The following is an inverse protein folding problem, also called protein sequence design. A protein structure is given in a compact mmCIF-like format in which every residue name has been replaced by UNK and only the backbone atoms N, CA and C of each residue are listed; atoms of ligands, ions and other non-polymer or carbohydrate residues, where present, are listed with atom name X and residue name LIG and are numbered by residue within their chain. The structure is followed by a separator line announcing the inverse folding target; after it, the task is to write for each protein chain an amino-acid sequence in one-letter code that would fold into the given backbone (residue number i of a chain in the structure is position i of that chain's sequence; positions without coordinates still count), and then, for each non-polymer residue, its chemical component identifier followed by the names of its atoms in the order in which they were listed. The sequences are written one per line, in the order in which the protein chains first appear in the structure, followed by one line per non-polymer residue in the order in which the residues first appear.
data_IF_900712286918
#
_entry.id   IF_900712286918
#
_cell.length_a   1.000
_cell.length_b   1.000
_cell.length_c   1.000
_cell.angle_alpha   90.00
_cell.angle_beta   90.00
_cell.angle_gamma   90.00
#
_symmetry.space_group_name_H-M   'P 1'
#
loop_
_entity.id
_entity.type
_entity.pdbx_description
1 polymer ?
#
# COMPACT_ATOMS: atom_id res chain seq x y z
N UNK A 1 8.32 5.49 -25.95
CA UNK A 1 8.41 6.16 -24.77
C UNK A 1 9.47 6.86 -24.03
N UNK A 2 10.38 7.56 -24.34
CA UNK A 2 11.76 7.78 -23.85
C UNK A 2 11.54 8.45 -22.51
N UNK A 3 11.98 7.60 -21.68
CA UNK A 3 12.02 8.14 -20.23
C UNK A 3 13.10 9.11 -20.58
N UNK A 4 12.70 10.20 -19.81
CA UNK A 4 13.96 11.76 -19.65
C UNK A 4 14.54 11.45 -17.95
N UNK A 5 15.74 10.41 -18.28
CA UNK A 5 16.66 11.00 -17.02
C UNK A 5 17.00 12.63 -17.10
N UNK A 6 16.52 12.64 -15.65
CA UNK A 6 16.78 14.20 -14.83
C UNK A 6 18.25 14.16 -15.06
N UNK A 7 19.01 14.88 -15.46
CA UNK A 7 20.58 14.93 -15.68
C UNK A 7 20.55 15.82 -15.11
N UNK A 8 20.80 15.99 -12.93
CA UNK A 8 21.25 16.96 -12.41
C UNK A 8 21.97 18.04 -12.82
N UNK A 9 20.89 19.28 -12.89
CA UNK A 9 22.15 20.35 -13.39
C UNK A 9 22.51 21.13 -12.38
N UNK A 10 23.74 21.29 -12.90
CA UNK A 10 25.01 22.10 -11.70
C UNK A 10 24.75 23.22 -11.97
N UNK A 11 24.48 24.51 -11.14
CA UNK A 11 24.33 25.69 -11.12
C UNK A 11 26.43 26.17 -10.71
N UNK A 12 26.89 26.63 -11.58
CA UNK A 12 28.07 27.38 -11.00
C UNK A 12 27.86 29.01 -11.05
N UNK A 13 27.83 29.46 -9.63
CA UNK A 13 28.30 30.33 -9.33
C UNK A 13 29.53 30.72 -9.60
N UNK A 14 29.91 32.15 -10.08
CA UNK A 14 30.87 32.85 -10.03
C UNK A 14 31.20 33.76 -9.59
N UNK A 15 32.20 34.17 -8.83
CA UNK A 15 32.06 35.44 -8.33
C UNK A 15 33.49 35.95 -8.07
N UNK A 16 33.61 36.88 -8.76
CA UNK A 16 34.96 37.40 -9.08
C UNK A 16 35.20 38.48 -8.21
N UNK A 17 36.41 38.04 -7.03
CA UNK A 17 36.82 38.85 -6.21
C UNK A 17 38.02 39.53 -6.57
N UNK A 18 38.30 40.69 -6.11
CA UNK A 18 39.39 41.53 -5.84
C UNK A 18 40.96 40.39 -6.05
N UNK A 19 40.74 39.36 -5.05
CA UNK A 19 42.30 38.55 -4.94
C UNK A 19 42.32 37.37 -5.93
N UNK A 20 41.17 37.27 -6.52
CA UNK A 20 41.19 35.88 -7.30
C UNK A 20 39.41 35.25 -7.89
N UNK A 21 39.38 34.38 -8.60
CA UNK A 21 38.02 33.80 -8.80
C UNK A 21 37.75 32.65 -7.67
N UNK A 22 36.52 32.56 -7.45
CA UNK A 22 36.26 31.81 -6.55
C UNK A 22 35.27 30.96 -7.01
N UNK A 23 35.60 29.72 -7.04
CA UNK A 23 33.95 28.65 -7.92
C UNK A 23 33.73 28.27 -7.33
N UNK A 24 31.93 28.58 -6.82
CA UNK A 24 31.30 27.70 -5.90
C UNK A 24 30.31 26.78 -6.97
N UNK A 25 30.82 25.43 -5.96
CA UNK A 25 29.18 24.50 -6.60
C UNK A 25 28.09 24.74 -5.90
N UNK A 26 27.53 25.23 -6.18
CA UNK A 26 26.05 25.15 -5.64
C UNK A 26 25.53 24.03 -5.84
N UNK A 27 25.51 22.73 -5.03
CA UNK A 27 24.45 21.79 -4.69
C UNK A 27 23.14 21.93 -5.09
N UNK A 28 22.66 21.91 -6.19
CA UNK A 28 20.93 22.34 -5.91
C UNK A 28 20.60 20.77 -5.01
N UNK A 29 20.19 20.65 -3.90
CA UNK A 29 19.86 19.62 -2.92
C UNK A 29 18.52 19.74 -3.38
N UNK A 30 18.08 18.38 -4.26
CA UNK A 30 16.98 17.68 -4.38
C UNK A 30 16.15 17.67 -3.14
N UNK A 31 15.21 18.34 -3.14
CA UNK A 31 14.44 18.38 -1.95
C UNK A 31 13.76 17.15 -1.87
N UNK A 32 13.44 16.27 -1.93
CA UNK A 32 13.02 14.72 -2.24
C UNK A 32 14.03 14.11 -2.59
N UNK A 33 15.65 14.12 -2.14
CA UNK A 33 16.60 13.06 -2.35
C UNK A 33 16.21 11.65 -0.94
N UNK A 34 16.17 10.09 -1.88
CA UNK A 34 16.04 8.88 -1.77
C UNK A 34 16.53 8.92 -0.16
N UNK A 35 17.72 9.97 0.06
CA UNK A 35 18.43 9.41 1.19
C UNK A 35 17.80 10.64 2.43
N UNK A 36 16.80 10.97 2.07
CA UNK A 36 16.06 12.33 3.54
C UNK A 36 14.21 11.59 3.09
N UNK A 37 14.27 10.14 2.42
CA UNK A 37 13.12 9.85 2.20
C UNK A 37 12.58 9.46 3.66
N UNK A 38 11.47 10.00 4.07
CA UNK A 38 10.66 9.68 5.19
C UNK A 38 10.48 7.88 5.41
N UNK A 39 10.88 7.34 6.15
CA UNK A 39 10.07 5.86 6.90
C UNK A 39 8.65 6.29 7.50
N UNK A 40 8.02 5.74 5.82
CA UNK A 40 6.80 5.27 6.39
C UNK A 40 5.75 4.47 7.46
N UNK A 41 4.52 5.18 8.33
CA UNK A 41 4.04 4.27 8.96
C UNK A 41 3.58 2.87 8.10
N UNK A 42 2.85 1.50 8.46
CA UNK A 42 2.45 0.62 7.76
C UNK A 42 1.34 0.76 7.03
N UNK A 43 0.40 1.43 7.38
CA UNK A 43 -0.53 1.63 6.45
C UNK A 43 -0.21 3.44 5.18
N UNK A 44 1.26 3.57 5.21
CA UNK A 44 1.18 4.72 4.05
C UNK A 44 2.43 4.40 3.17
N UNK A 45 2.60 5.24 2.04
CA UNK A 45 3.50 4.92 0.91
C UNK A 45 4.18 6.32 0.66
N UNK A 46 5.39 6.70 1.37
CA UNK A 46 5.71 8.16 0.86
C UNK A 46 6.72 7.98 -0.30
N UNK A 47 6.04 7.58 -1.41
CA UNK A 47 6.84 7.60 -2.56
C UNK A 47 6.75 8.44 -3.79
N UNK A 48 5.80 9.53 -3.63
CA UNK A 48 5.93 10.66 -4.63
C UNK A 48 6.42 12.10 -3.95
N UNK A 49 7.23 12.71 -5.16
CA UNK A 49 7.51 13.82 -4.53
C UNK A 49 6.81 14.87 -5.69
N UNK A 50 6.16 15.97 -4.50
CA UNK A 50 4.95 16.92 -4.76
C UNK A 50 5.98 18.62 -4.43
N UNK A 51 6.05 19.15 -5.02
CA UNK A 51 6.38 20.82 -4.81
C UNK A 51 7.82 20.83 -4.22
N UNK A 52 8.45 19.73 -4.09
CA UNK A 52 9.65 19.59 -3.21
C UNK A 52 9.55 18.84 -1.58
N UNK A 53 8.23 18.17 -1.77
CA UNK A 53 8.01 17.75 -0.19
C UNK A 53 7.65 16.25 -0.54
N UNK A 54 7.79 15.28 0.28
CA UNK A 54 7.53 13.71 0.31
C UNK A 54 6.33 14.04 0.46
N UNK A 55 5.10 13.16 -0.43
CA UNK A 55 3.92 12.93 -0.33
C UNK A 55 3.51 11.43 0.37
N UNK A 56 2.89 11.49 1.17
CA UNK A 56 2.91 10.01 1.96
C UNK A 56 0.97 9.88 1.60
N UNK A 57 0.53 8.88 1.08
CA UNK A 57 -0.15 8.71 0.52
C UNK A 57 -0.97 7.27 1.87
N UNK A 58 -2.06 6.93 2.27
CA UNK A 58 -2.28 6.23 2.28
C UNK A 58 -2.77 4.54 1.68
N UNK A 59 -2.59 3.36 2.04
CA UNK A 59 -2.59 2.35 1.44
C UNK A 59 -3.92 1.80 0.91
N UNK A 60 -4.45 2.02 0.02
CA UNK A 60 -5.79 0.82 0.32
C UNK A 60 -5.75 -0.54 0.30
N UNK A 61 -6.43 -0.93 0.99
CA UNK A 61 -6.26 -2.25 1.45
C UNK A 61 -7.41 -3.01 0.13
N UNK A 62 -7.33 -4.23 -0.41
CA UNK A 62 -8.38 -4.87 -0.65
C UNK A 62 -9.16 -5.30 -0.28
N UNK A 63 -10.79 -4.78 0.03
CA UNK A 63 -11.90 -5.22 1.14
C UNK A 63 -12.83 -6.66 1.35
N UNK A 64 -11.43 -7.36 1.06
CA UNK A 64 -11.81 -9.26 1.03
C UNK A 64 -12.60 -9.55 2.24
N UNK A 65 -13.93 -9.82 2.30
CA UNK A 65 -14.47 -10.03 3.64
C UNK A 65 -14.06 -11.27 3.81
N UNK A 66 -12.99 -12.18 4.50
CA UNK A 66 -12.50 -13.21 5.35
C UNK A 66 -12.32 -13.05 6.90
N UNK A 67 -12.95 -14.66 7.25
CA UNK A 67 -13.08 -14.71 8.73
C UNK A 67 -11.75 -15.11 9.22
N UNK A 68 -10.91 -15.42 8.19
CA UNK A 68 -9.23 -16.20 8.52
C UNK A 68 -8.47 -15.01 8.18
N UNK A 69 -8.07 -13.74 7.58
CA UNK A 69 -7.70 -12.95 7.42
C UNK A 69 -6.71 -12.93 8.62
N UNK A 70 -5.27 -12.20 8.36
CA UNK A 70 -3.84 -12.39 9.54
C UNK A 70 -2.74 -11.60 8.61
N UNK A 71 -2.22 -10.72 9.11
CA UNK A 71 -1.07 -10.13 8.11
C UNK A 71 0.02 -11.09 8.51
N UNK A 72 0.30 -10.94 7.22
CA UNK A 72 1.58 -11.31 6.91
C UNK A 72 2.71 -11.10 7.44
N UNK A 73 3.18 -9.91 7.76
CA UNK A 73 4.49 -9.64 8.40
C UNK A 73 3.74 -8.62 9.43
N UNK A 74 4.75 -8.39 10.50
CA UNK A 74 4.91 -7.34 11.25
C UNK A 74 4.96 -5.76 10.76
N UNK A 75 3.96 -5.11 11.15
CA UNK A 75 3.79 -3.69 10.68
C UNK A 75 3.67 -3.64 8.88
N UNK A 76 2.59 -4.99 8.45
CA UNK A 76 2.04 -4.71 6.75
C UNK A 76 0.68 -4.18 7.59
N UNK A 77 0.40 -3.13 6.04
CA UNK A 77 -1.11 -2.29 6.05
C UNK A 77 -2.51 -3.39 6.50
N UNK A 78 -2.22 -3.97 5.25
CA UNK A 78 -3.46 -5.22 4.52
C UNK A 78 -3.16 -6.17 5.79
N UNK A 79 -4.51 -6.72 5.93
CA UNK A 79 -4.66 -8.36 6.09
C UNK A 79 -4.54 -9.46 4.93
N UNK A 80 -4.47 -10.15 5.08
CA UNK A 80 -4.59 -11.54 3.98
C UNK A 80 -5.46 -12.36 3.99
N UNK A 81 -6.41 -12.91 2.97
CA UNK A 81 -7.22 -13.40 3.32
C UNK A 81 -6.54 -15.26 2.63
N UNK A 82 -5.92 -15.94 3.55
CA UNK A 82 -5.30 -17.00 2.30
C UNK A 82 -6.08 -17.92 1.85
N UNK A 83 -7.62 -17.78 2.08
CA UNK A 83 -8.93 -18.73 1.14
C UNK A 83 -9.40 -17.90 0.06
N UNK A 84 -9.12 -16.85 0.31
CA UNK A 84 -9.65 -15.52 -0.30
C UNK A 84 -11.62 -15.29 0.26
N UNK A 85 -11.88 -14.33 0.07
CA UNK A 85 -13.66 -14.20 0.51
C UNK A 85 -14.21 -15.47 0.89
N UNK A 86 -14.19 -15.69 2.36
CA UNK A 86 -15.11 -16.60 2.81
C UNK A 86 -16.06 -16.33 4.27
N UNK A 87 -16.50 -17.23 4.76
CA UNK A 87 -17.65 -17.37 6.31
C UNK A 87 -17.38 -18.44 7.00
N UNK A 88 -17.77 -18.49 8.40
CA UNK A 88 -17.14 -19.44 9.12
C UNK A 88 -18.71 -20.19 9.53
N UNK A 89 -18.76 -21.50 9.61
CA UNK A 89 -20.02 -21.94 10.14
C UNK A 89 -19.48 -22.97 11.01
N UNK A 90 -19.89 -22.29 12.61
CA UNK A 90 -19.80 -23.29 13.14
C UNK A 90 -17.44 -23.30 13.38
N UNK A 91 -17.09 -24.47 13.14
CA UNK A 91 -15.43 -23.87 13.04
C UNK A 91 -14.92 -24.65 11.63
N UNK A 92 -16.08 -24.30 10.56
CA UNK A 92 -15.39 -24.63 9.22
C UNK A 92 -15.41 -23.23 8.44
N UNK A 93 -14.59 -23.21 7.77
CA UNK A 93 -14.29 -21.89 6.62
C UNK A 93 -14.96 -22.30 5.74
N UNK A 94 -15.84 -22.00 5.07
CA UNK A 94 -16.36 -21.78 3.58
C UNK A 94 -15.99 -20.47 2.40
N UNK A 95 -15.60 -20.98 2.12
CA UNK A 95 -15.03 -19.78 0.56
C UNK A 95 -16.36 -19.66 0.00
N UNK A 96 -16.46 -18.18 -0.32
CA UNK A 96 -17.78 -17.48 -1.33
C UNK A 96 -17.89 -18.42 -2.10
N UNK A 97 -19.16 -18.70 -2.78
CA UNK A 97 -19.81 -19.36 -3.94
C UNK A 97 -19.56 -20.80 -3.76
N UNK A 98 -18.75 -21.48 -2.75
CA UNK A 98 -18.80 -22.50 -2.53
C UNK A 98 -19.68 -23.42 -1.40
N UNK A 99 -20.08 -24.53 -1.67
CA UNK A 99 -20.44 -25.49 -0.87
C UNK A 99 -19.62 -26.49 -0.25
N UNK A 100 -20.18 -26.29 1.70
CA UNK A 100 -19.67 -27.45 1.59
C UNK A 100 -20.49 -28.30 2.68
N UNK A 101 -20.23 -29.73 3.14
CA UNK A 101 -20.77 -30.58 3.93
C UNK A 101 -20.59 -30.22 5.56
N UNK A 102 -21.79 -29.79 6.09
CA UNK A 102 -21.01 -30.23 7.66
C UNK A 102 -22.50 -29.90 8.49
N UNK A 103 -21.68 -31.18 9.27
CA UNK A 103 -23.01 -31.80 10.20
C UNK A 103 -24.03 -32.25 9.70
N UNK A 104 -24.04 -32.64 8.22
CA UNK A 104 -24.94 -33.82 7.81
C UNK A 104 -26.29 -32.85 6.93
N UNK A 105 -25.91 -31.92 7.06
CA UNK A 105 -26.50 -30.57 5.97
C UNK A 105 -25.41 -29.80 4.82
N UNK A 106 -25.79 -29.13 3.97
CA UNK A 106 -24.85 -28.48 3.08
C UNK A 106 -24.92 -27.12 3.54
N UNK A 107 -24.00 -26.22 3.42
CA UNK A 107 -24.13 -25.35 4.07
C UNK A 107 -23.12 -24.10 2.61
N UNK A 108 -23.60 -23.16 2.03
CA UNK A 108 -23.03 -22.07 0.87
C UNK A 108 -22.61 -20.77 1.88
N UNK A 109 -21.40 -19.92 2.07
CA UNK A 109 -20.69 -19.05 1.76
C UNK A 109 -21.77 -18.12 1.13
N UNK A 110 -22.72 -17.09 1.20
CA UNK A 110 -22.93 -15.87 0.40
C UNK A 110 -23.13 -14.68 0.55
N UNK A 111 -23.58 -13.68 -0.02
CA UNK A 111 -23.45 -12.43 0.41
C UNK A 111 -24.51 -12.04 0.83
N UNK A 112 -24.99 -11.46 1.89
CA UNK A 112 -26.12 -11.06 3.02
C UNK A 112 -27.07 -10.30 1.84
N UNK A 113 -28.34 -10.14 1.86
CA UNK A 113 -28.91 -9.46 1.44
C UNK A 113 -30.06 -8.06 2.21
N UNK A 114 -28.90 -8.11 3.01
CA UNK A 114 -29.13 -6.54 3.84
C UNK A 114 -28.62 -5.74 3.20
N UNK A 115 -28.00 -5.64 1.57
CA UNK A 115 -26.89 -5.01 0.94
C UNK A 115 -25.69 -4.24 1.62
N UNK A 116 -25.18 -4.98 2.81
CA UNK A 116 -23.85 -4.40 3.29
C UNK A 116 -22.75 -4.88 2.52
N UNK A 117 -22.96 -6.31 1.34
CA UNK A 117 -22.03 -6.96 0.86
C UNK A 117 -21.14 -8.43 1.79
N UNK A 118 -21.69 -7.83 3.08
CA UNK A 118 -21.20 -9.13 4.12
C UNK A 118 -21.38 -10.52 3.73
N UNK A 119 -20.79 -11.52 4.03
CA UNK A 119 -20.52 -12.98 3.57
C UNK A 119 -21.24 -13.34 4.75
N UNK A 120 -22.09 -14.39 4.65
CA UNK A 120 -23.07 -15.26 5.71
C UNK A 120 -23.12 -16.36 5.14
N UNK A 121 -23.11 -17.35 6.24
CA UNK A 121 -23.25 -18.76 5.87
C UNK A 121 -24.44 -18.82 5.92
N UNK A 122 -24.86 -19.83 4.70
CA UNK A 122 -26.46 -20.19 4.51
C UNK A 122 -26.14 -22.02 4.58
N UNK A 123 -27.19 -22.79 5.71
CA UNK A 123 -27.18 -23.88 5.65
C UNK A 123 -28.72 -24.43 5.56
N UNK A 124 -28.62 -25.84 4.93
CA UNK A 124 -29.74 -26.13 4.43
C UNK A 124 -29.94 -28.03 4.70
#
# INVERSE_FOLDING_TARGET
MASLKMISARMIVIMLTTTGLVITETLQSNPCDGVVKPVAPPCHTCDRCDHGHWVCDPIECQDDQCVDGYFTETNKCCLTCPNGENCKFIDVIIPKNKTISVGGGICACVESEDGTGALVAKCM
#
